data_IF_893004771183
#
_entry.id   IF_893004771183
#
_cell.length_a   1.000
_cell.length_b   1.000
_cell.length_c   1.000
_cell.angle_alpha   90.00
_cell.angle_beta   90.00
_cell.angle_gamma   90.00
#
_symmetry.space_group_name_H-M   'P 1'
#
loop_
_entity.id
_entity.type
_entity.pdbx_description
1 polymer ?
#
# COMPACT_ATOMS: atom_id res chain seq x y z
N UNK A 1 1.45 35.37 20.02
CA UNK A 1 2.27 34.44 20.24
C UNK A 1 1.52 33.01 20.25
N UNK A 2 1.72 32.44 19.11
CA UNK A 2 1.42 30.72 18.83
C UNK A 2 2.87 30.30 19.15
N UNK A 3 2.94 29.56 20.59
CA UNK A 3 4.04 29.14 21.02
C UNK A 3 3.63 27.77 20.70
N UNK A 4 4.51 27.08 19.94
CA UNK A 4 4.87 25.01 19.96
C UNK A 4 3.97 24.74 18.83
N UNK A 5 5.27 24.84 17.87
CA UNK A 5 4.58 23.36 16.82
C UNK A 5 4.33 21.66 17.42
N UNK A 6 3.18 21.59 18.30
CA UNK A 6 2.86 20.60 18.43
C UNK A 6 3.10 19.63 17.21
N UNK A 7 3.84 18.74 17.16
CA UNK A 7 3.92 17.96 15.67
C UNK A 7 3.12 16.72 16.00
N UNK A 8 1.74 17.32 14.94
CA UNK A 8 0.81 15.89 15.03
C UNK A 8 1.14 14.63 14.13
N UNK A 9 0.89 13.21 14.25
CA UNK A 9 1.31 12.37 13.98
C UNK A 9 0.13 12.06 13.62
N UNK A 10 -0.55 11.49 12.19
CA UNK A 10 -0.86 10.31 11.52
C UNK A 10 -0.71 9.26 11.20
N UNK A 11 -1.49 8.26 12.06
CA UNK A 11 -1.06 6.86 11.70
C UNK A 11 -2.12 6.18 11.28
N UNK A 12 -1.79 4.91 10.61
CA UNK A 12 -2.66 3.96 10.68
C UNK A 12 -2.33 2.59 10.51
N UNK A 13 -1.98 1.89 11.60
CA UNK A 13 -1.06 0.69 12.07
C UNK A 13 -2.16 -0.29 12.19
N UNK A 14 -3.20 -0.18 13.09
CA UNK A 14 -4.56 -1.03 12.88
C UNK A 14 -4.94 -1.83 12.08
N UNK A 15 -5.19 -2.99 12.05
CA UNK A 15 -5.09 -4.07 10.46
C UNK A 15 -6.56 -4.22 10.60
N UNK A 16 -6.93 -4.28 9.43
CA UNK A 16 -8.62 -3.78 9.47
C UNK A 16 -9.24 -5.59 9.41
N UNK A 17 -10.38 -5.76 10.35
CA UNK A 17 -10.71 -7.34 10.59
C UNK A 17 -11.90 -7.26 9.20
N UNK A 18 -11.35 -8.55 8.77
CA UNK A 18 -13.11 -9.20 6.82
C UNK A 18 -12.50 -10.45 7.12
N UNK A 19 -13.60 -11.00 6.36
CA UNK A 19 -13.72 -12.42 6.85
C UNK A 19 -13.24 -13.13 6.71
N UNK A 20 -11.86 -12.95 6.25
CA UNK A 20 -10.42 -13.80 5.83
C UNK A 20 -9.37 -13.62 7.12
N UNK A 21 -9.56 -12.31 7.59
CA UNK A 21 -8.72 -11.86 8.56
C UNK A 21 -9.32 -11.07 10.15
N UNK A 22 -9.06 -12.21 10.77
CA UNK A 22 -9.74 -11.48 12.41
C UNK A 22 -8.68 -11.33 12.85
N UNK A 23 -9.03 -9.88 13.69
CA UNK A 23 -8.04 -9.22 14.53
C UNK A 23 -8.70 -10.00 15.98
N UNK A 24 -7.47 -10.88 16.72
CA UNK A 24 -7.71 -11.16 17.81
C UNK A 24 -7.55 -10.13 18.91
N UNK A 25 -6.86 -9.42 18.83
CA UNK A 25 -6.58 -8.34 19.91
C UNK A 25 -5.20 -7.15 19.06
N UNK A 26 -5.24 -6.14 19.50
CA UNK A 26 -4.17 -5.67 18.94
C UNK A 26 -4.43 -4.00 19.85
N UNK A 27 -3.47 -3.79 20.07
CA UNK A 27 -2.55 -2.18 21.11
C UNK A 27 -1.62 -1.46 20.26
N UNK A 28 -1.99 -0.44 20.44
CA UNK A 28 -0.90 0.93 20.20
C UNK A 28 -0.37 1.93 20.93
N UNK A 29 0.80 1.69 21.44
CA UNK A 29 1.11 2.41 22.73
C UNK A 29 2.08 3.25 21.80
N UNK A 30 2.09 4.82 22.57
CA UNK A 30 2.74 6.03 21.81
C UNK A 30 3.86 6.31 22.93
N UNK A 31 5.22 6.21 22.86
CA UNK A 31 5.69 6.90 23.82
C UNK A 31 6.86 7.86 22.84
N UNK A 32 6.55 9.02 23.99
CA UNK A 32 7.02 10.41 24.23
C UNK A 32 6.06 11.17 23.40
N UNK A 33 4.64 10.73 23.61
CA UNK A 33 3.36 11.77 22.81
C UNK A 33 2.61 10.83 23.57
N UNK A 34 1.25 11.61 22.87
CA UNK A 34 -0.39 10.92 22.91
C UNK A 34 -1.07 10.93 22.20
N UNK A 35 -2.00 9.32 21.90
CA UNK A 35 -3.18 9.52 21.16
C UNK A 35 -4.20 10.40 21.91
N UNK A 36 -4.35 11.12 20.88
CA UNK A 36 -5.23 12.77 20.89
C UNK A 36 -6.99 11.97 20.30
N UNK A 37 -6.76 11.59 19.09
CA UNK A 37 -8.24 10.76 18.56
C UNK A 37 -7.98 9.61 17.81
N UNK A 38 -8.70 8.93 18.17
CA UNK A 38 -9.03 7.73 17.37
C UNK A 38 -9.94 7.87 16.00
N UNK A 39 -10.37 7.72 15.30
CA UNK A 39 -11.31 8.14 14.14
C UNK A 39 -10.93 6.68 12.86
N UNK A 40 -11.96 6.67 12.30
CA UNK A 40 -12.33 5.56 10.87
C UNK A 40 -12.12 6.71 9.47
N UNK A 41 -11.14 6.26 8.74
CA UNK A 41 -11.15 7.25 7.23
C UNK A 41 -12.18 6.49 6.31
N UNK A 42 -12.49 7.66 5.15
CA UNK A 42 -13.14 7.24 4.21
C UNK A 42 -13.06 5.84 3.58
N UNK A 43 -11.42 5.10 3.63
CA UNK A 43 -11.27 3.85 3.52
C UNK A 43 -11.94 2.87 4.61
N UNK A 44 -11.88 2.89 5.61
CA UNK A 44 -12.39 2.34 6.79
C UNK A 44 -11.71 1.74 7.57
N UNK A 45 -10.04 2.52 7.15
CA UNK A 45 -9.05 2.63 8.13
C UNK A 45 -8.82 3.44 9.49
N UNK A 46 -8.47 2.65 10.50
CA UNK A 46 -8.45 3.11 12.07
C UNK A 46 -7.06 3.97 11.86
N UNK A 47 -7.74 4.85 12.31
CA UNK A 47 -6.52 6.24 11.97
C UNK A 47 -6.27 6.92 13.43
N UNK A 48 -5.19 6.92 14.29
CA UNK A 48 -4.67 7.53 15.32
C UNK A 48 -4.24 9.18 15.13
N UNK A 49 -4.46 10.06 15.53
CA UNK A 49 -3.85 11.21 15.60
C UNK A 49 -2.83 11.09 16.61
N UNK A 50 -1.72 11.31 16.69
CA UNK A 50 -0.70 11.65 18.12
C UNK A 50 -0.06 12.86 18.32
N UNK A 51 -0.10 13.20 19.10
CA UNK A 51 0.87 14.62 19.67
C UNK A 51 1.85 14.42 20.24
N UNK A 52 3.40 14.90 20.25
CA UNK A 52 4.12 14.80 20.57
C UNK A 52 3.91 15.79 21.87
N UNK A 53 4.96 15.33 22.93
CA UNK A 53 5.15 16.12 23.98
C UNK A 53 6.96 16.87 23.74
N UNK A 54 6.59 18.23 24.17
CA UNK A 54 7.13 19.55 23.75
C UNK A 54 8.39 19.55 24.19
N UNK A 55 8.63 18.12 25.74
CA UNK A 55 9.94 18.13 25.94
C UNK A 55 10.15 16.32 25.44
N UNK A 56 10.45 16.22 24.25
CA UNK A 56 10.58 14.98 23.89
C UNK A 56 11.31 15.43 22.68
N UNK A 57 12.59 14.62 22.29
CA UNK A 57 12.99 14.72 20.43
C UNK A 57 12.22 13.77 19.81
N UNK A 58 11.57 12.83 20.76
CA UNK A 58 11.38 11.30 19.89
C UNK A 58 10.26 11.24 19.97
N UNK A 59 8.92 10.58 19.09
CA UNK A 59 7.98 10.00 19.35
C UNK A 59 8.44 8.95 18.91
N UNK A 60 8.07 7.55 19.45
CA UNK A 60 7.53 5.85 19.16
C UNK A 60 6.46 5.42 18.98
N UNK A 61 6.18 4.81 18.29
CA UNK A 61 4.77 4.24 18.28
C UNK A 61 4.97 2.83 18.07
N UNK A 62 4.72 1.84 18.45
CA UNK A 62 4.46 0.54 19.04
C UNK A 62 3.92 0.06 19.19
N UNK A 63 3.54 -1.39 17.84
CA UNK A 63 2.37 -1.97 17.66
C UNK A 63 2.08 -3.33 18.04
N UNK A 64 1.58 -4.06 18.85
CA UNK A 64 1.30 -5.42 19.69
C UNK A 64 -0.14 -5.86 19.10
N UNK A 65 -0.08 -7.16 18.29
CA UNK A 65 -1.70 -7.85 18.30
C UNK A 65 -1.57 -8.96 17.64
N UNK A 66 -2.83 -10.14 17.75
CA UNK A 66 -2.76 -11.27 17.04
C UNK A 66 -3.91 -11.27 16.13
N UNK A 67 -3.33 -11.78 14.99
CA UNK A 67 -3.88 -11.45 13.74
C UNK A 67 -4.57 -13.04 13.50
N UNK A 68 -5.57 -13.45 13.24
CA UNK A 68 -5.92 -15.11 12.25
C UNK A 68 -6.05 -14.88 11.17
N UNK A 69 -5.23 -15.38 9.47
CA UNK A 69 -5.49 -14.96 8.81
C UNK A 69 -5.95 -16.50 8.26
N UNK A 70 -7.36 -16.71 7.47
CA UNK A 70 -7.79 -17.78 6.86
C UNK A 70 -6.98 -17.54 5.12
N UNK A 71 -6.46 -18.49 4.48
CA UNK A 71 -5.84 -18.36 3.29
C UNK A 71 -6.93 -18.62 2.37
N UNK A 72 -7.16 -17.45 1.63
CA UNK A 72 -8.04 -17.55 0.54
C UNK A 72 -7.14 -17.34 -1.10
N UNK A 73 -5.69 -18.24 -0.82
CA UNK A 73 -5.38 -17.87 -1.84
C UNK A 73 -5.29 -16.17 -3.06
N UNK A 74 -5.42 -15.06 -1.69
CA UNK A 74 -5.22 -13.90 -1.87
C UNK A 74 -6.54 -13.45 -2.46
N UNK A 75 -7.30 -14.09 -2.18
CA UNK A 75 -9.55 -13.76 -2.91
C UNK A 75 -9.59 -13.24 -1.76
N UNK A 76 -9.52 -11.96 -1.47
CA UNK A 76 -10.45 -11.29 -0.57
C UNK A 76 -11.79 -11.14 -0.37
N UNK A 77 -12.55 -11.45 -1.65
CA UNK A 77 -13.99 -11.27 -1.70
C UNK A 77 -14.49 -10.07 -2.14
N UNK A 78 -15.80 -9.88 -2.26
CA UNK A 78 -16.78 -8.89 -2.40
C UNK A 78 -15.94 -7.29 -1.81
N UNK A 79 -15.95 -6.30 -2.91
CA UNK A 79 -15.70 -4.67 -2.27
C UNK A 79 -16.82 -4.33 -1.56
N UNK A 80 -16.55 -4.64 0.11
CA UNK A 80 -17.37 -3.98 0.94
C UNK A 80 -16.78 -2.44 1.52
N UNK A 81 -16.11 -1.81 0.41
CA UNK A 81 -15.85 0.08 1.22
C UNK A 81 -17.30 0.84 0.44
N UNK A 82 -17.71 1.92 1.03
CA UNK A 82 -17.78 3.05 1.15
C UNK A 82 -17.75 4.01 -0.68
N UNK A 83 -16.31 3.91 -0.63
CA UNK A 83 -15.80 4.26 -2.10
C UNK A 83 -16.36 3.07 -2.93
N UNK A 84 -17.17 3.84 -3.89
CA UNK A 84 -17.35 3.32 -5.43
C UNK A 84 -15.86 2.59 -6.54
N UNK A 85 -16.46 1.61 -6.78
CA UNK A 85 -15.14 1.12 -7.46
C UNK A 85 -14.61 1.97 -8.28
N UNK A 86 -15.37 2.56 -9.31
CA UNK A 86 -15.00 3.40 -10.55
C UNK A 86 -13.81 4.65 -9.67
N UNK A 87 -14.23 4.95 -8.60
CA UNK A 87 -13.02 5.88 -7.98
C UNK A 87 -11.54 5.25 -8.25
N UNK A 88 -11.73 4.35 -8.03
CA UNK A 88 -9.92 3.15 -7.31
C UNK A 88 -9.42 3.14 -9.14
N UNK A 89 -10.53 3.77 -10.32
CA UNK A 89 -9.30 3.54 -11.76
C UNK A 89 -8.66 4.84 -11.72
N UNK A 90 -8.91 6.16 -11.17
CA UNK A 90 -8.51 7.15 -11.38
C UNK A 90 -7.00 7.32 -10.95
N UNK A 91 -6.25 7.99 -11.88
CA UNK A 91 -4.81 8.30 -11.22
C UNK A 91 -4.55 8.80 -10.34
N UNK A 92 -3.39 8.77 -9.83
CA UNK A 92 -3.25 9.96 -8.56
C UNK A 92 -1.48 10.32 -9.14
N UNK A 93 -0.96 11.25 -8.06
CA UNK A 93 0.51 11.92 -8.53
C UNK A 93 1.21 10.70 -8.73
N UNK A 94 1.11 9.61 -7.74
CA UNK A 94 2.22 8.50 -8.09
C UNK A 94 1.91 7.97 -9.06
N UNK A 95 0.88 7.49 -9.30
CA UNK A 95 0.43 6.77 -10.16
C UNK A 95 0.08 7.37 -12.06
N UNK A 96 0.37 8.42 -12.28
CA UNK A 96 -0.10 9.07 -13.61
C UNK A 96 1.08 7.87 -14.71
N UNK A 97 0.35 7.68 -15.87
CA UNK A 97 1.04 6.80 -16.76
C UNK A 97 2.06 7.33 -17.39
N UNK A 98 2.90 7.31 -17.35
CA UNK A 98 3.85 7.46 -18.53
C UNK A 98 4.31 7.09 -19.85
N UNK A 99 5.45 7.09 -20.84
CA UNK A 99 4.97 6.09 -21.85
C UNK A 99 5.92 4.84 -21.51
N UNK A 100 6.62 4.48 -20.57
CA UNK A 100 6.46 3.35 -20.14
C UNK A 100 5.69 2.19 -19.82
N UNK A 101 4.88 2.81 -18.86
CA UNK A 101 3.68 2.06 -18.51
C UNK A 101 2.77 2.21 -19.29
N UNK A 102 2.17 2.85 -20.41
CA UNK A 102 1.45 2.73 -21.38
C UNK A 102 1.91 2.39 -22.37
N UNK A 103 2.82 1.58 -22.35
CA UNK A 103 3.74 0.24 -23.26
C UNK A 103 3.64 -0.75 -22.61
N UNK A 104 3.61 -1.35 -21.85
CA UNK A 104 3.73 -1.99 -20.96
C UNK A 104 1.93 -2.05 -21.15
N UNK A 105 0.92 -1.37 -20.62
CA UNK A 105 -0.44 -1.63 -20.82
C UNK A 105 -0.88 -1.95 -22.41
N UNK A 106 -0.47 -1.24 -23.09
CA UNK A 106 -0.50 -1.74 -24.44
C UNK A 106 -0.27 -3.46 -24.76
N UNK A 107 0.90 -3.67 -24.38
CA UNK A 107 1.65 -5.14 -24.28
C UNK A 107 0.64 -6.32 -23.84
N UNK A 108 0.12 -5.76 -22.11
CA UNK A 108 -0.70 -6.69 -21.70
C UNK A 108 -2.07 -6.67 -22.33
N UNK A 109 -2.88 -5.18 -22.73
CA UNK A 109 -3.72 -5.56 -23.65
C UNK A 109 -4.08 -6.72 -24.92
N UNK A 110 -3.10 -6.45 -26.04
CA UNK A 110 -2.21 -7.36 -26.83
C UNK A 110 -2.79 -8.74 -25.82
N UNK A 111 -1.69 -9.44 -24.74
CA UNK A 111 -1.81 -10.59 -24.33
C UNK A 111 -2.99 -10.96 -23.48
N UNK A 112 -3.91 -9.83 -23.13
CA UNK A 112 -5.45 -10.43 -23.12
C UNK A 112 -5.87 -10.70 -24.20
N UNK A 113 -5.88 -10.18 -25.29
CA UNK A 113 -6.75 -10.51 -26.53
C UNK A 113 -6.25 -11.82 -26.96
N UNK A 114 -5.02 -12.48 -27.03
CA UNK A 114 -4.38 -13.21 -27.38
C UNK A 114 -5.30 -14.78 -26.53
N UNK A 115 -6.32 -14.57 -25.74
CA UNK A 115 -6.97 -15.74 -25.00
C UNK A 115 -5.94 -16.15 -23.85
N UNK A 116 -5.07 -15.56 -23.24
CA UNK A 116 -4.03 -16.15 -22.40
C UNK A 116 -4.82 -16.78 -20.84
N UNK A 117 -5.94 -17.36 -20.57
CA UNK A 117 -6.12 -17.67 -19.37
C UNK A 117 -6.95 -16.77 -18.76
N UNK A 118 -7.19 -15.86 -19.71
CA UNK A 118 -8.30 -14.91 -18.67
C UNK A 118 -7.80 -13.87 -17.61
N UNK A 119 -8.53 -13.28 -17.13
CA UNK A 119 -8.21 -11.97 -16.36
C UNK A 119 -7.12 -11.97 -14.91
N UNK A 120 -7.46 -13.33 -14.56
CA UNK A 120 -6.61 -13.49 -13.02
C UNK A 120 -5.40 -13.92 -13.90
N UNK A 121 -5.56 -14.17 -15.00
CA UNK A 121 -3.75 -14.69 -15.13
C UNK A 121 -3.00 -13.62 -16.21
N UNK A 122 -3.96 -12.62 -16.89
CA UNK A 122 -3.39 -11.20 -16.90
C UNK A 122 -2.83 -10.55 -16.18
N UNK A 123 -3.38 -10.46 -14.85
CA UNK A 123 -3.30 -10.03 -13.56
C UNK A 123 -1.66 -10.43 -13.25
N UNK A 124 -1.83 -11.64 -12.79
CA UNK A 124 -0.33 -12.56 -12.55
C UNK A 124 0.71 -11.95 -13.41
N UNK A 125 0.38 -12.37 -14.88
CA UNK A 125 1.69 -11.67 -16.28
C UNK A 125 1.66 -10.58 -15.69
N UNK A 126 0.69 -9.31 -15.61
CA UNK A 126 0.97 -8.10 -14.95
C UNK A 126 2.10 -8.49 -13.84
N UNK A 127 1.79 -8.99 -12.63
CA UNK A 127 2.86 -8.76 -12.01
C UNK A 127 4.02 -9.00 -12.03
N UNK A 128 4.72 -10.00 -12.89
CA UNK A 128 6.01 -10.87 -13.26
C UNK A 128 6.35 -9.84 -13.97
N UNK A 129 5.35 -8.84 -15.05
CA UNK A 129 6.44 -8.39 -16.04
C UNK A 129 6.95 -6.87 -15.13
N UNK A 130 6.38 -6.69 -14.07
CA UNK A 130 6.29 -5.74 -13.41
C UNK A 130 8.02 -5.84 -12.42
N UNK A 131 7.75 -7.28 -11.64
CA UNK A 131 9.08 -7.46 -11.04
C UNK A 131 9.74 -7.55 -11.90
N UNK A 132 10.24 -8.16 -13.25
CA UNK A 132 11.37 -8.45 -14.18
C UNK A 132 11.76 -6.63 -14.53
N UNK A 133 10.94 -5.56 -14.72
CA UNK A 133 10.83 -4.50 -15.11
C UNK A 133 11.60 -3.45 -13.49
N UNK A 134 11.46 -3.88 -12.31
CA UNK A 134 11.80 -2.96 -11.10
C UNK A 134 12.45 -4.25 -10.69
N UNK A 135 14.27 -4.20 -10.31
CA UNK A 135 15.02 -4.60 -9.35
C UNK A 135 13.99 -4.53 -8.23
N UNK A 136 14.14 -5.21 -6.98
CA UNK A 136 14.11 -5.09 -5.75
C UNK A 136 15.53 -4.20 -5.38
N UNK A 137 15.85 -2.89 -4.72
CA UNK A 137 16.40 -2.40 -3.79
C UNK A 137 16.17 -1.08 -3.19
N UNK A 138 16.94 -1.11 -1.72
CA UNK A 138 16.56 -0.35 -1.19
C UNK A 138 17.57 0.79 -1.54
N UNK A 139 16.68 2.01 -0.60
CA UNK A 139 17.54 3.46 -0.90
C UNK A 139 17.83 3.96 -2.13
N UNK A 140 16.86 3.26 -3.14
CA UNK A 140 17.18 3.98 -5.10
C UNK A 140 16.18 4.54 -5.02
N UNK A 141 15.01 4.83 -4.64
CA UNK A 141 13.61 5.28 -4.57
C UNK A 141 12.91 6.10 -3.22
N UNK A 142 12.20 6.98 -3.46
CA UNK A 142 11.31 7.73 -1.86
C UNK A 142 10.29 7.72 -1.77
N UNK A 143 9.64 8.45 -1.07
CA UNK A 143 8.28 8.45 -1.09
C UNK A 143 7.32 9.48 -2.29
N UNK A 144 8.37 10.15 -2.83
CA UNK A 144 7.66 10.79 -3.99
C UNK A 144 8.31 10.40 -5.25
N UNK A 145 8.73 9.37 -5.50
CA UNK A 145 8.93 8.40 -6.75
C UNK A 145 8.03 7.82 -7.45
N UNK A 146 7.54 8.46 -8.56
CA UNK A 146 6.75 7.63 -9.42
C UNK A 146 6.07 7.00 -10.04
N UNK A 147 5.68 6.12 -10.19
CA UNK A 147 5.57 5.04 -10.66
C UNK A 147 6.45 5.09 -12.36
N UNK A 148 6.69 5.59 -12.76
CA UNK A 148 7.07 6.24 -14.07
C UNK A 148 8.61 6.31 -13.87
N UNK A 149 9.06 6.77 -12.65
CA UNK A 149 10.24 6.88 -12.48
C UNK A 149 10.89 5.27 -12.27
N UNK A 150 10.12 4.73 -11.26
CA UNK A 150 10.71 3.86 -10.76
C UNK A 150 10.50 2.52 -12.24
N UNK A 151 9.72 2.74 -13.03
CA UNK A 151 10.23 1.39 -14.19
C UNK A 151 11.20 2.40 -15.15
N UNK A 152 11.66 3.77 -15.13
CA UNK A 152 12.57 3.95 -15.71
C UNK A 152 14.22 3.77 -14.88
N UNK A 153 14.01 3.98 -13.81
CA UNK A 153 15.67 3.79 -12.79
C UNK A 153 15.59 2.37 -13.07
N UNK A 154 14.95 1.01 -13.03
CA UNK A 154 14.94 -0.48 -13.01
C UNK A 154 14.79 -0.83 -11.54
N UNK A 155 14.94 0.05 -10.46
CA UNK A 155 14.97 -0.48 -9.38
C UNK A 155 14.06 0.44 -8.42
N UNK A 156 13.47 -0.45 -7.31
CA UNK A 156 12.48 0.17 -6.22
C UNK A 156 12.50 -0.46 -5.13
N UNK A 157 11.11 -0.62 -4.37
CA UNK A 157 10.85 -1.13 -3.52
C UNK A 157 9.76 -1.58 -3.44
N UNK A 158 9.20 -2.04 -2.07
CA UNK A 158 7.48 -2.65 -2.62
C UNK A 158 6.54 -1.79 -3.08
N UNK A 159 6.89 -0.52 -2.40
CA UNK A 159 5.76 0.63 -3.23
C UNK A 159 6.03 0.75 -4.84
N UNK A 160 7.01 0.94 -5.07
CA UNK A 160 7.31 1.20 -6.59
C UNK A 160 6.72 -0.03 -7.53
N UNK A 161 7.36 -0.93 -7.17
CA UNK A 161 6.51 -2.25 -7.74
C UNK A 161 4.49 -2.19 -7.83
N UNK A 162 4.02 -1.93 -6.41
CA UNK A 162 2.81 -1.77 -6.67
C UNK A 162 1.94 -0.32 -7.21
N UNK A 163 2.96 0.52 -7.21
CA UNK A 163 2.49 1.74 -7.74
C UNK A 163 2.52 1.59 -9.81
N UNK A 164 4.11 0.82 -10.02
CA UNK A 164 3.79 0.36 -11.36
C UNK A 164 2.02 -0.52 -11.86
N UNK A 165 2.08 -1.42 -11.09
CA UNK A 165 0.93 -2.58 -11.30
C UNK A 165 0.08 -1.75 -11.07
N UNK A 166 -0.67 -0.58 -10.10
CA UNK A 166 -1.92 -0.79 -10.06
C UNK A 166 -2.27 0.58 -11.31
N UNK A 167 -0.68 1.46 -11.79
CA UNK A 167 -0.96 2.38 -13.17
C UNK A 167 -1.44 1.47 -14.06
N UNK A 168 -0.94 0.57 -14.25
CA UNK A 168 -0.99 -0.69 -15.29
C UNK A 168 -2.29 -0.86 -15.46
N UNK A 169 -2.64 -1.37 -14.64
CA UNK A 169 -4.03 -1.99 -14.51
C UNK A 169 -5.24 -1.07 -14.22
N UNK A 170 -5.23 -0.23 -14.24
CA UNK A 170 -6.10 1.14 -14.68
C UNK A 170 -6.48 1.15 -15.55
N UNK A 171 -4.84 1.49 -16.70
CA UNK A 171 -5.01 1.61 -17.66
C UNK A 171 -5.81 0.35 -18.60
N UNK A 172 -5.85 -0.47 -18.01
CA UNK A 172 -6.58 -1.81 -18.64
C UNK A 172 -7.93 -1.53 -18.00
N UNK A 173 -8.69 -0.64 -17.10
CA UNK A 173 -9.78 -0.83 -17.16
C UNK A 173 -10.16 -1.30 -15.39
N UNK A 174 -9.27 -2.25 -14.93
CA UNK A 174 -9.29 -2.16 -13.95
C UNK A 174 -9.76 -1.45 -12.23
N UNK A 175 -10.12 -1.33 -11.51
CA UNK A 175 -10.17 -0.43 -10.58
C UNK A 175 -9.50 -1.33 -9.79
N UNK A 176 -8.31 -0.53 -8.67
CA UNK A 176 -7.05 -0.87 -8.56
C UNK A 176 -6.65 -0.21 -7.01
N UNK A 177 -6.46 -0.76 -6.24
CA UNK A 177 -5.87 0.44 -5.14
C UNK A 177 -4.60 0.04 -4.60
N UNK A 178 -3.33 1.08 -3.62
CA UNK A 178 -2.93 0.24 -2.77
C UNK A 178 -3.41 0.08 -1.34
N UNK A 179 -2.45 -1.10 -0.76
CA UNK A 179 -3.00 -1.48 0.17
C UNK A 179 -1.72 -1.81 1.41
N UNK A 180 -1.26 -1.51 2.16
CA UNK A 180 -0.67 -1.68 3.22
C UNK A 180 -1.07 -2.79 4.11
N UNK A 181 0.13 -3.16 4.72
CA UNK A 181 -0.05 -4.34 5.89
C UNK A 181 1.39 -4.85 6.21
N UNK A 182 1.41 -5.71 6.96
CA UNK A 182 2.20 -6.73 7.59
C UNK A 182 2.38 -7.92 6.97
N UNK A 183 3.72 -8.30 7.10
CA UNK A 183 4.15 -9.47 5.97
C UNK A 183 4.81 -10.30 6.56
N UNK A 184 4.76 -11.18 6.67
CA UNK A 184 5.20 -12.25 7.87
C UNK A 184 6.43 -12.76 7.19
N UNK A 185 7.92 -12.37 7.74
CA UNK A 185 9.06 -12.82 7.69
C UNK A 185 9.29 -14.25 8.52
N UNK A 186 10.10 -14.85 7.53
CA UNK A 186 10.60 -15.68 8.36
C UNK A 186 11.66 -15.62 9.13
N UNK A 187 11.30 -16.41 9.97
CA UNK A 187 12.97 -16.40 10.84
C UNK A 187 13.36 -15.08 11.52
N UNK A 188 12.62 -14.62 12.42
CA UNK A 188 12.42 -13.44 13.56
C UNK A 188 13.23 -12.37 12.88
N UNK A 189 13.30 -12.00 11.37
CA UNK A 189 14.07 -10.83 10.88
C UNK A 189 13.00 -10.14 10.89
N UNK A 190 13.31 -8.72 11.88
CA UNK A 190 13.17 -7.66 11.90
C UNK A 190 12.41 -6.70 10.71
N UNK A 191 11.74 -6.02 9.96
CA UNK A 191 11.37 -5.14 8.90
C UNK A 191 12.31 -3.75 9.49
N UNK A 192 13.11 -3.19 9.48
CA UNK A 192 13.57 -1.62 9.75
C UNK A 192 12.38 -0.78 9.15
N UNK A 193 11.49 -0.76 9.72
CA UNK A 193 10.85 0.76 9.31
C UNK A 193 11.35 1.96 8.40
N UNK A 194 12.06 1.68 7.14
CA UNK A 194 12.95 2.68 6.19
C UNK A 194 11.82 3.96 5.84
#
# INVERSE_FOLDING_TARGET
>A
SLVGSEMCIRDSLKPLGTTQQHLMDWDVEVNGGKIVLETVDYHGNTVHLCNQYSDVEKIEITCCGRVNVIDTNGIVGAHDNHIPLPMFKNATALSLPGPRLRQLGKDMSKFMRAGHGGEINALHELSARVSAAIKYSKGKTDTSTTAEMSMEIGMGVCQDHVHAFITVARCLDYSARYVSGYLLMCDGETQDAS
#
